data_IF_370616351281
#
_entry.id   IF_370616351281
#
_cell.length_a   1.000
_cell.length_b   1.000
_cell.length_c   1.000
_cell.angle_alpha   90.00
_cell.angle_beta   90.00
_cell.angle_gamma   90.00
#
_symmetry.space_group_name_H-M   'P 1'
#
loop_
_entity.id
_entity.type
_entity.pdbx_description
1 polymer ?
#
# COMPACT_ATOMS: atom_id res chain seq x y z
N UNK A 1 14.42 1.33 11.03
CA UNK A 1 13.16 1.58 10.24
C UNK A 1 11.76 1.03 10.38
N UNK A 2 10.69 1.95 10.28
CA UNK A 2 9.42 1.45 10.73
C UNK A 2 9.01 0.80 9.12
N UNK A 3 7.65 0.06 9.35
CA UNK A 3 7.00 -0.20 8.16
C UNK A 3 5.07 0.24 8.19
N UNK A 4 5.46 1.29 7.27
CA UNK A 4 3.84 1.98 7.04
C UNK A 4 3.36 0.85 6.02
N UNK A 5 2.16 0.71 6.50
CA UNK A 5 0.89 -0.16 6.05
C UNK A 5 -0.25 0.98 5.88
N UNK A 6 -0.57 1.16 4.42
CA UNK A 6 -1.52 2.14 4.30
C UNK A 6 -2.62 0.85 3.43
N UNK A 7 -3.72 1.34 3.76
CA UNK A 7 -5.19 0.76 2.59
C UNK A 7 -5.34 1.89 1.93
N UNK A 8 -5.27 1.80 0.48
CA UNK A 8 -5.82 2.60 0.05
C UNK A 8 -7.05 2.21 -0.94
N UNK A 9 -7.89 3.19 -0.92
CA UNK A 9 -9.12 3.07 -2.27
C UNK A 9 -9.03 3.95 -2.86
N UNK A 10 -9.15 3.21 -4.49
CA UNK A 10 -9.06 4.05 -5.54
C UNK A 10 -11.00 3.87 -6.60
N UNK A 11 -10.88 4.55 -7.55
CA UNK A 11 -11.98 4.47 -8.39
C UNK A 11 -11.56 3.09 -9.06
N UNK A 12 -12.17 2.18 -9.45
CA UNK A 12 -12.42 0.78 -9.61
C UNK A 12 -11.33 1.25 -11.62
N UNK A 13 -11.46 2.31 -12.40
CA UNK A 13 -10.57 2.73 -13.47
C UNK A 13 -8.67 2.79 -12.92
N UNK A 14 -8.96 2.60 -12.21
CA UNK A 14 -7.64 3.32 -11.53
C UNK A 14 -6.71 1.70 -11.24
N UNK A 15 -5.31 1.82 -11.90
CA UNK A 15 -4.21 0.33 -11.66
C UNK A 15 -3.52 1.02 -11.05
N UNK A 16 -3.32 0.84 -9.37
CA UNK A 16 -2.37 1.73 -8.70
C UNK A 16 -1.13 1.18 -8.82
N UNK A 17 -0.93 -0.15 -8.69
CA UNK A 17 -0.01 -1.01 -9.17
C UNK A 17 1.11 -0.41 -10.29
N UNK A 18 -0.19 -0.13 -11.15
CA UNK A 18 0.62 0.30 -12.65
C UNK A 18 1.75 1.57 -12.54
N UNK A 19 0.50 2.65 -11.64
CA UNK A 19 1.09 3.92 -11.21
C UNK A 19 2.39 3.75 -10.55
N UNK A 20 2.68 3.06 -9.74
CA UNK A 20 3.56 3.19 -9.07
C UNK A 20 5.00 2.41 -9.68
N UNK A 21 4.64 1.63 -10.53
CA UNK A 21 5.41 0.70 -11.53
C UNK A 21 6.24 1.74 -12.18
N UNK A 22 5.40 2.45 -12.84
CA UNK A 22 5.89 3.54 -13.61
C UNK A 22 6.72 4.63 -13.07
N UNK A 23 5.99 4.69 -12.08
CA UNK A 23 6.70 5.76 -10.85
C UNK A 23 8.13 5.15 -10.72
N UNK A 24 8.16 4.01 -10.12
CA UNK A 24 9.73 3.69 -9.55
C UNK A 24 10.47 3.65 -10.90
N UNK A 25 10.17 2.93 -11.97
CA UNK A 25 10.85 3.33 -13.16
C UNK A 25 11.45 4.58 -13.62
N UNK A 26 10.81 5.77 -13.33
CA UNK A 26 10.74 6.97 -13.55
C UNK A 26 11.99 7.81 -12.66
N UNK A 27 11.80 7.47 -11.03
CA UNK A 27 12.44 7.88 -10.39
C UNK A 27 13.69 7.09 -10.32
N UNK A 28 13.89 5.89 -10.79
CA UNK A 28 15.16 4.88 -10.84
C UNK A 28 16.34 5.99 -12.80
N UNK A 29 15.52 6.21 -13.64
CA UNK A 29 15.68 6.36 -14.41
C UNK A 29 16.55 7.96 -14.19
N UNK A 30 15.62 8.90 -13.56
CA UNK A 30 16.02 9.72 -13.39
C UNK A 30 17.06 10.37 -11.77
N UNK A 31 17.44 9.40 -11.22
CA UNK A 31 17.87 9.44 -9.47
C UNK A 31 19.21 10.32 -9.99
N UNK A 32 20.37 9.60 -11.54
CA UNK A 32 21.36 10.42 -11.91
C UNK A 32 21.27 12.14 -12.41
N UNK A 33 20.17 12.49 -12.42
CA UNK A 33 20.02 13.95 -13.10
C UNK A 33 19.74 15.17 -11.84
N UNK A 34 19.82 14.88 -10.72
CA UNK A 34 19.83 15.70 -9.62
C UNK A 34 20.07 16.28 -8.98
N UNK A 35 21.99 15.53 -9.28
CA UNK A 35 23.22 16.34 -8.95
C UNK A 35 23.46 17.29 -7.12
N UNK A 36 23.88 17.36 -7.16
CA UNK A 36 24.29 17.87 -5.07
C UNK A 36 24.05 19.06 -5.15
N UNK A 37 23.88 19.93 -6.06
CA UNK A 37 23.68 21.50 -5.68
C UNK A 37 22.10 21.93 -5.89
N UNK A 38 21.89 22.17 -4.38
CA UNK A 38 20.79 22.90 -3.76
C UNK A 38 19.78 23.76 -4.31
N UNK A 39 20.70 24.66 -5.03
CA UNK A 39 20.34 26.05 -5.52
C UNK A 39 19.56 25.98 -6.82
N UNK A 40 19.80 25.14 -7.53
CA UNK A 40 19.00 24.81 -8.91
C UNK A 40 17.86 24.17 -8.88
N UNK A 41 17.40 23.48 -7.45
CA UNK A 41 16.59 22.62 -7.85
C UNK A 41 15.35 23.64 -8.05
N UNK A 42 14.86 24.64 -7.81
CA UNK A 42 13.37 24.97 -7.97
C UNK A 42 13.56 24.94 -9.62
N UNK A 43 14.60 25.40 -10.39
CA UNK A 43 14.63 25.51 -12.02
C UNK A 43 14.33 24.01 -12.68
N UNK A 44 15.18 23.21 -11.89
CA UNK A 44 14.69 21.36 -12.07
C UNK A 44 13.53 21.01 -12.07
N UNK A 45 13.19 21.14 -10.87
CA UNK A 45 11.58 20.31 -11.11
C UNK A 45 10.45 21.06 -12.44
N UNK A 46 11.03 22.57 -12.62
CA UNK A 46 10.14 22.68 -13.95
C UNK A 46 10.36 21.72 -15.15
N UNK A 47 12.17 22.06 -14.96
CA UNK A 47 12.65 21.46 -16.33
C UNK A 47 12.26 19.48 -15.98
N UNK A 48 12.35 18.63 -15.20
CA UNK A 48 11.81 17.42 -15.03
C UNK A 48 10.70 17.28 -15.27
N UNK A 49 9.85 18.20 -14.90
CA UNK A 49 8.33 17.83 -15.35
C UNK A 49 7.69 18.26 -16.30
N UNK A 50 8.75 18.98 -17.35
CA UNK A 50 8.64 18.90 -18.60
C UNK A 50 9.27 17.72 -19.59
N UNK A 51 10.71 17.36 -19.11
CA UNK A 51 11.24 15.85 -19.49
C UNK A 51 10.28 14.82 -19.48
N UNK A 52 9.50 14.46 -17.98
CA UNK A 52 8.75 13.85 -18.05
C UNK A 52 7.63 13.81 -18.68
N UNK A 53 6.64 14.85 -19.12
CA UNK A 53 5.86 14.78 -19.96
C UNK A 53 6.28 14.25 -21.68
N UNK A 54 7.53 14.18 -21.88
CA UNK A 54 8.15 13.64 -23.24
C UNK A 54 8.70 12.23 -23.29
N UNK A 55 8.62 11.81 -21.69
CA UNK A 55 8.72 10.22 -22.10
C UNK A 55 7.70 9.04 -22.68
N UNK A 56 8.53 8.38 -23.52
CA UNK A 56 7.94 7.41 -23.86
C UNK A 56 8.57 5.65 -22.99
N UNK A 57 7.78 4.74 -23.26
CA UNK A 57 7.61 3.64 -22.63
C UNK A 57 9.73 3.35 -22.79
N UNK A 58 9.13 3.12 -24.31
CA UNK A 58 10.46 2.46 -25.03
C UNK A 58 11.74 3.11 -24.57
N UNK A 59 11.94 4.52 -23.56
CA UNK A 59 12.69 5.40 -23.44
C UNK A 59 13.26 4.83 -21.28
N UNK A 60 11.53 4.50 -21.08
CA UNK A 60 11.85 4.27 -19.47
C UNK A 60 12.05 3.18 -19.14
N UNK A 61 12.30 1.86 -20.30
CA UNK A 61 12.31 0.79 -20.42
C UNK A 61 13.75 0.30 -21.01
N UNK A 62 14.59 1.35 -22.02
CA UNK A 62 15.84 1.45 -22.18
C UNK A 62 16.64 1.43 -20.83
N UNK A 63 16.29 2.17 -19.67
CA UNK A 63 17.17 2.99 -18.51
C UNK A 63 16.75 1.93 -17.02
N UNK A 64 15.92 0.97 -17.35
CA UNK A 64 15.47 0.25 -15.73
C UNK A 64 15.64 -1.21 -16.10
N UNK A 65 16.50 -1.67 -15.43
CA UNK A 65 16.52 -3.56 -16.11
C UNK A 65 16.30 -4.07 -15.05
N UNK A 66 15.80 -3.84 -13.40
CA UNK A 66 15.49 -4.61 -12.52
C UNK A 66 14.81 -3.15 -11.32
N UNK A 67 13.37 -3.63 -10.79
CA UNK A 67 13.24 -5.42 -10.67
C UNK A 67 12.48 -5.82 -11.68
N UNK A 68 12.97 -7.27 -11.95
CA UNK A 68 12.49 -7.80 -13.18
C UNK A 68 11.03 -7.84 -13.54
N UNK A 69 10.29 -7.50 -12.31
CA UNK A 69 8.69 -7.61 -11.96
C UNK A 69 8.05 -6.36 -12.50
N UNK A 70 8.74 -5.01 -12.03
CA UNK A 70 8.42 -3.52 -12.42
C UNK A 70 8.18 -3.70 -14.59
N UNK A 71 9.89 -4.51 -14.72
CA UNK A 71 9.87 -4.14 -16.01
C UNK A 71 8.72 -5.08 -16.86
N UNK A 72 9.07 -5.93 -16.44
CA UNK A 72 7.33 -6.72 -16.72
C UNK A 72 6.01 -5.89 -16.78
N UNK A 73 5.63 -5.34 -15.56
CA UNK A 73 4.57 -4.72 -15.54
C UNK A 73 4.29 -3.60 -16.96
N UNK A 74 5.56 -3.13 -16.61
CA UNK A 74 5.81 -1.89 -17.96
C UNK A 74 5.36 -2.46 -19.25
N UNK A 75 6.43 -3.23 -19.62
CA UNK A 75 6.16 -4.01 -20.87
C UNK A 75 4.89 -4.49 -21.42
N UNK A 76 4.39 -4.83 -20.23
CA UNK A 76 2.69 -5.44 -20.76
C UNK A 76 1.36 -4.54 -20.98
N UNK A 77 1.84 -3.12 -20.40
CA UNK A 77 1.00 -1.84 -20.03
C UNK A 77 1.12 -1.25 -22.19
N UNK A 78 0.06 -0.93 -22.62
CA UNK A 78 -0.15 -0.37 -23.44
C UNK A 78 0.06 1.04 -23.50
N UNK A 79 0.46 1.50 -24.52
CA UNK A 79 0.87 3.06 -24.54
C UNK A 79 -0.22 4.01 -23.62
N UNK A 80 -0.92 3.78 -24.04
CA UNK A 80 -2.19 4.80 -23.98
C UNK A 80 -2.35 4.38 -21.67
N UNK A 81 -2.28 3.28 -21.79
CA UNK A 81 -2.32 3.08 -19.83
C UNK A 81 -0.60 3.74 -19.36
N UNK A 82 0.34 3.50 -20.20
CA UNK A 82 1.19 4.02 -19.77
C UNK A 82 1.63 5.38 -19.61
N UNK A 83 0.88 6.41 -20.26
CA UNK A 83 0.60 7.30 -20.47
C UNK A 83 -0.13 8.06 -19.16
N UNK A 84 -1.62 7.62 -19.32
CA UNK A 84 -2.19 7.69 -18.04
C UNK A 84 -1.41 7.65 -16.87
N UNK A 85 -0.59 6.26 -16.69
CA UNK A 85 0.12 6.54 -15.31
C UNK A 85 0.79 7.69 -14.93
N UNK A 86 1.99 8.03 -16.15
CA UNK A 86 2.69 9.00 -16.17
C UNK A 86 1.98 10.74 -16.40
N UNK A 87 1.18 10.41 -16.50
CA UNK A 87 -0.06 11.77 -16.06
C UNK A 87 -0.48 12.00 -14.51
N UNK A 88 -0.39 10.79 -13.74
CA UNK A 88 -0.56 10.89 -12.03
C UNK A 88 0.89 11.25 -12.14
N UNK A 89 1.95 10.70 -12.46
CA UNK A 89 3.18 11.08 -11.27
C UNK A 89 3.35 12.35 -11.99
N UNK A 90 3.21 12.75 -12.67
CA UNK A 90 3.52 14.52 -13.61
C UNK A 90 2.79 15.19 -12.13
N UNK A 91 2.02 14.83 -11.76
CA UNK A 91 1.21 15.67 -11.17
C UNK A 91 1.88 15.86 -9.94
N UNK A 92 2.13 14.39 -9.36
CA UNK A 92 2.41 14.29 -8.01
C UNK A 92 3.58 14.84 -7.71
N UNK A 93 4.66 15.01 -8.93
CA UNK A 93 5.93 15.83 -8.76
C UNK A 93 5.75 17.06 -7.73
N UNK A 94 6.65 17.06 -6.45
CA UNK A 94 6.94 18.45 -5.59
C UNK A 94 8.21 18.82 -5.33
N UNK A 95 8.43 19.85 -5.70
CA UNK A 95 9.89 20.09 -4.59
C UNK A 95 10.29 19.98 -3.21
N UNK A 96 10.99 19.19 -2.57
CA UNK A 96 11.50 18.50 -1.64
C UNK A 96 11.91 19.87 -0.38
N UNK A 97 11.21 20.11 0.41
CA UNK A 97 11.70 21.43 1.13
C UNK A 97 13.30 21.12 1.93
N UNK A 98 13.41 19.61 2.40
CA UNK A 98 14.65 19.31 3.02
C UNK A 98 15.40 18.68 1.88
N UNK A 99 15.77 19.34 0.57
CA UNK A 99 17.02 18.81 0.13
C UNK A 99 17.45 17.56 -0.55
N UNK A 100 16.85 16.86 0.12
CA UNK A 100 17.23 14.98 -0.82
C UNK A 100 16.85 14.68 -2.78
N UNK A 101 18.20 14.19 -2.96
CA UNK A 101 18.85 14.10 -3.88
C UNK A 101 17.03 13.22 -4.47
N UNK A 102 16.41 12.66 -4.31
CA UNK A 102 15.10 11.66 -4.67
C UNK A 102 13.94 13.08 -4.92
N UNK A 103 12.98 12.30 -6.56
CA UNK A 103 11.84 12.50 -6.54
C UNK A 103 11.32 12.47 -5.95
N UNK A 104 10.54 13.86 -5.12
CA UNK A 104 9.57 13.54 -4.01
C UNK A 104 8.46 13.97 -5.29
N UNK A 105 7.25 12.78 -4.79
CA UNK A 105 6.31 11.89 -4.88
C UNK A 105 5.44 12.76 -3.52
N UNK A 106 4.35 13.03 -3.83
CA UNK A 106 3.38 13.46 -3.27
C UNK A 106 2.25 12.78 -3.14
N UNK A 107 2.45 11.44 -2.34
CA UNK A 107 1.43 10.35 -1.99
C UNK A 107 0.03 10.97 -2.17
N UNK A 108 -0.49 11.91 -1.34
CA UNK A 108 -1.20 12.67 -1.78
C UNK A 108 -2.23 12.70 -2.75
N UNK A 109 -1.43 13.56 -3.72
CA UNK A 109 -1.73 13.95 -5.04
C UNK A 109 -1.91 12.41 -5.92
N UNK A 110 -1.82 11.55 -5.80
CA UNK A 110 -1.76 10.23 -6.51
C UNK A 110 -3.41 9.92 -6.22
N UNK A 111 -3.87 9.07 -7.74
CA UNK A 111 -5.30 8.71 -7.25
C UNK A 111 -5.78 7.97 -6.42
N UNK A 112 -6.05 8.11 -5.42
CA UNK A 112 -6.46 7.21 -4.03
C UNK A 112 -6.76 7.92 -2.59
N UNK A 113 -7.91 7.48 -1.87
CA UNK A 113 -7.75 8.11 -0.73
C UNK A 113 -7.01 6.70 -0.02
N UNK A 114 -6.13 7.31 1.60
CA UNK A 114 -6.42 6.25 2.43
C UNK A 114 -7.02 6.17 3.51
N UNK A 115 -8.02 5.08 3.22
CA UNK A 115 -8.44 4.52 4.53
C UNK A 115 -8.08 4.63 5.91
N UNK A 116 -6.79 3.67 5.86
CA UNK A 116 -6.24 3.42 7.26
C UNK A 116 -5.04 3.65 7.16
N UNK A 117 -4.13 4.00 7.74
CA UNK A 117 -2.76 3.87 7.74
C UNK A 117 -1.97 3.49 9.15
N UNK A 118 -1.05 2.15 9.34
CA UNK A 118 -0.35 1.51 10.34
C UNK A 118 0.88 0.87 10.47
N UNK A 119 1.39 1.10 11.49
CA UNK A 119 2.72 0.09 11.12
C UNK A 119 2.60 -0.94 12.10
N UNK A 120 1.55 -1.99 11.64
CA UNK A 120 1.35 -3.38 11.88
C UNK A 120 1.91 -4.21 11.11
N UNK A 121 3.06 -5.50 11.19
CA UNK A 121 2.92 -6.56 10.53
C UNK A 121 1.80 -7.74 10.56
N UNK A 122 0.68 -7.72 11.42
CA UNK A 122 -0.25 -8.38 11.86
C UNK A 122 -1.11 -8.13 10.99
N UNK A 123 -1.01 -6.68 10.29
CA UNK A 123 -2.53 -6.23 9.51
C UNK A 123 -2.56 -6.52 8.33
N UNK A 124 -1.13 -6.31 7.52
CA UNK A 124 -0.50 -6.75 6.67
C UNK A 124 -0.52 -8.26 6.08
N UNK A 125 -0.53 -9.04 6.98
CA UNK A 125 -0.72 -10.48 6.61
C UNK A 125 -1.97 -10.78 6.92
N UNK A 126 -2.72 -10.39 7.15
CA UNK A 126 -3.80 -9.99 7.48
C UNK A 126 -4.76 -9.50 6.14
N UNK A 127 -4.31 -8.75 5.31
CA UNK A 127 -5.14 -8.22 4.38
C UNK A 127 -4.49 -9.05 2.93
N UNK A 128 -3.45 -9.32 3.38
CA UNK A 128 -2.43 -10.02 2.10
C UNK A 128 -3.43 -11.40 1.83
N UNK A 129 -3.97 -11.83 3.17
CA UNK A 129 -5.14 -13.19 2.77
C UNK A 129 -6.17 -12.51 1.96
N UNK A 130 -6.44 -11.65 1.85
CA UNK A 130 -7.79 -11.15 0.79
C UNK A 130 -6.92 -10.57 -0.88
N UNK A 131 -5.80 -11.15 -0.95
CA UNK A 131 -4.82 -10.72 -2.31
C UNK A 131 -6.50 -11.30 -3.62
N UNK A 132 -6.22 -10.52 -4.83
CA UNK A 132 -6.87 -10.65 -5.90
C UNK A 132 -6.05 -11.77 -6.31
N UNK A 133 -4.51 -11.30 -6.75
CA UNK A 133 -3.81 -12.25 -7.56
C UNK A 133 -2.94 -12.47 -6.93
N UNK A 134 -1.87 -13.52 -7.28
CA UNK A 134 -0.87 -14.04 -6.72
C UNK A 134 0.38 -12.97 -7.06
N UNK A 135 0.07 -12.57 -8.24
CA UNK A 135 1.18 -11.39 -8.79
C UNK A 135 1.13 -9.80 -7.70
N UNK A 136 2.05 -10.12 -6.89
CA UNK A 136 3.07 -9.00 -6.27
C UNK A 136 3.63 -7.95 -6.63
N UNK A 137 3.37 -6.83 -6.85
CA UNK A 137 4.76 -6.07 -7.38
C UNK A 137 5.31 -5.59 -6.02
N UNK A 138 6.13 -5.45 -6.27
CA UNK A 138 7.44 -5.19 -5.28
C UNK A 138 8.19 -4.52 -5.96
N UNK A 139 8.32 -2.80 -6.36
CA UNK A 139 9.23 -1.71 -6.19
C UNK A 139 10.07 -1.56 -4.74
N UNK A 140 11.08 -1.39 -5.22
CA UNK A 140 12.25 -1.02 -4.37
C UNK A 140 12.49 -1.32 -2.63
N UNK A 141 11.78 -2.31 -2.26
CA UNK A 141 11.31 -2.61 -1.22
C UNK A 141 10.00 -2.33 -0.75
N UNK A 142 9.12 -1.58 -1.26
CA UNK A 142 7.69 -1.32 -1.10
C UNK A 142 6.87 -2.98 -1.83
N UNK A 143 6.07 -2.56 -0.85
CA UNK A 143 4.92 -3.79 -1.13
C UNK A 143 3.42 -3.39 -1.64
N UNK A 144 3.02 -3.55 -3.14
CA UNK A 144 1.50 -3.36 -3.39
C UNK A 144 0.86 -4.31 -3.76
N UNK A 145 -0.32 -4.29 -3.17
CA UNK A 145 -1.37 -5.60 -3.30
C UNK A 145 -2.79 -5.32 -3.85
N UNK A 146 -3.33 -5.48 -4.83
CA UNK A 146 -4.85 -5.17 -4.98
C UNK A 146 -5.00 -6.56 -4.03
N UNK A 147 -6.50 -6.08 -3.13
CA UNK A 147 -7.22 -6.56 -2.33
C UNK A 147 -8.85 -6.91 -2.61
N UNK A 148 -8.99 -8.00 -2.48
CA UNK A 148 -10.33 -8.33 -2.88
C UNK A 148 -11.28 -8.10 -1.98
N UNK A 149 -12.50 -7.02 -2.17
CA UNK A 149 -13.28 -6.38 -1.28
C UNK A 149 -13.87 -7.61 -0.36
N UNK A 150 -14.42 -8.88 -1.35
CA UNK A 150 -15.60 -10.11 -0.74
C UNK A 150 -14.68 -10.55 0.28
N UNK A 151 -13.70 -10.83 -0.16
CA UNK A 151 -12.67 -11.59 0.88
C UNK A 151 -12.83 -11.09 2.32
N UNK A 152 -12.58 -9.24 2.01
CA UNK A 152 -12.20 -8.40 2.92
C UNK A 152 -13.84 -8.75 4.00
N UNK A 153 -14.65 -8.77 3.15
CA UNK A 153 -15.91 -8.97 4.05
C UNK A 153 -16.24 -10.06 4.60
N UNK A 154 -15.83 -11.32 4.24
CA UNK A 154 -15.81 -12.61 4.81
C UNK A 154 -14.90 -12.53 5.77
N UNK A 155 -13.78 -11.55 5.90
CA UNK A 155 -12.94 -11.69 6.83
C UNK A 155 -13.80 -11.23 8.46
N UNK A 156 -14.31 -9.85 7.52
CA UNK A 156 -15.40 -9.34 8.85
C UNK A 156 -16.06 -10.32 9.25
N UNK A 157 -16.78 -10.94 8.98
CA UNK A 157 -17.89 -12.00 9.24
C UNK A 157 -17.52 -12.86 10.01
N UNK A 158 -16.02 -13.39 9.85
CA UNK A 158 -15.34 -13.91 10.73
C UNK A 158 -15.05 -13.39 12.01
N UNK A 159 -14.45 -12.44 12.13
CA UNK A 159 -14.17 -11.48 13.24
C UNK A 159 -15.47 -11.35 13.96
N UNK A 160 -16.30 -10.59 13.64
CA UNK A 160 -17.39 -10.73 14.40
C UNK A 160 -18.30 -11.88 14.91
N UNK A 161 -18.08 -13.10 14.61
CA UNK A 161 -18.31 -14.15 14.98
C UNK A 161 -17.60 -14.74 16.14
N UNK A 162 -16.22 -14.05 15.71
CA UNK A 162 -15.16 -13.98 17.27
C UNK A 162 -15.58 -13.52 18.27
N UNK A 163 -16.37 -12.34 18.02
CA UNK A 163 -16.20 -11.05 19.00
C UNK A 163 -16.61 -11.54 20.37
N UNK A 164 -17.62 -12.21 20.34
CA UNK A 164 -18.36 -13.07 21.49
C UNK A 164 -17.29 -13.63 22.43
N UNK A 165 -16.35 -14.39 21.93
CA UNK A 165 -15.70 -15.65 22.50
C UNK A 165 -14.25 -14.50 22.80
N UNK A 166 -13.68 -13.26 22.04
CA UNK A 166 -12.79 -12.99 22.47
C UNK A 166 -13.16 -12.13 24.18
N UNK A 167 -14.17 -11.57 23.93
CA UNK A 167 -15.15 -10.67 25.20
C UNK A 167 -15.15 -11.63 26.38
N UNK A 168 -15.23 -12.91 25.64
CA UNK A 168 -15.11 -14.08 27.19
C UNK A 168 -14.11 -14.55 27.57
N UNK A 169 -13.28 -14.32 26.55
CA UNK A 169 -11.66 -14.40 26.83
C UNK A 169 -11.35 -13.29 27.68
N UNK A 170 -11.71 -11.88 27.46
CA UNK A 170 -10.83 -11.19 28.03
C UNK A 170 -11.59 -10.52 29.78
N UNK A 171 -12.65 -11.33 29.70
CA UNK A 171 -13.71 -11.27 31.07
C UNK A 171 -12.79 -12.41 32.18
N UNK A 172 -12.65 -13.39 31.28
CA UNK A 172 -12.20 -14.58 31.82
C UNK A 172 -10.33 -14.26 32.74
N UNK A 173 -9.99 -13.21 31.77
CA UNK A 173 -8.60 -12.51 31.88
C UNK A 173 -8.33 -11.72 32.98
N UNK A 174 -9.48 -10.80 33.75
CA UNK A 174 -9.82 -10.24 34.73
C UNK A 174 -9.23 -11.37 35.86
N UNK A 175 -9.90 -12.65 35.83
CA UNK A 175 -9.69 -13.45 36.71
C UNK A 175 -8.44 -14.42 37.04
N UNK A 176 -8.10 -15.01 35.90
CA UNK A 176 -6.77 -15.51 35.37
C UNK A 176 -6.63 -15.10 33.76
N UNK A 177 -5.32 -13.63 33.94
CA UNK A 177 -4.71 -13.64 32.52
C UNK A 177 -4.18 -14.68 31.71
N UNK A 178 -3.29 -15.78 32.53
CA UNK A 178 -2.61 -16.98 31.66
C UNK A 178 -3.96 -17.78 31.00
N UNK A 179 -4.73 -17.32 31.32
CA UNK A 179 -6.59 -18.59 31.22
C UNK A 179 -6.98 -17.45 29.46
N UNK A 180 -7.44 -16.53 30.08
CA UNK A 180 -7.74 -15.48 29.01
C UNK A 180 -6.61 -15.13 27.85
N UNK A 181 -5.57 -15.50 28.16
CA UNK A 181 -4.67 -14.66 26.56
C UNK A 181 -4.68 -16.17 26.43
N UNK A 182 -4.82 -17.79 27.10
CA UNK A 182 -4.78 -18.91 25.46
C UNK A 182 -6.08 -19.07 24.85
N UNK A 183 -7.18 -18.41 25.55
CA UNK A 183 -8.33 -18.25 24.89
C UNK A 183 -8.23 -17.57 23.59
N UNK A 184 -7.62 -16.48 23.72
CA UNK A 184 -7.42 -15.18 23.14
C UNK A 184 -6.70 -15.49 21.96
N UNK A 185 -5.48 -16.23 22.12
CA UNK A 185 -4.44 -17.05 21.49
C UNK A 185 -5.16 -17.98 20.46
N UNK A 186 -6.25 -18.60 20.68
CA UNK A 186 -6.92 -19.97 20.24
C UNK A 186 -7.60 -19.31 19.18
N UNK A 187 -8.40 -18.01 19.27
CA UNK A 187 -9.19 -17.13 18.53
C UNK A 187 -8.56 -16.35 17.58
N UNK A 188 -6.94 -16.01 17.83
CA UNK A 188 -6.57 -15.87 17.05
C UNK A 188 -6.06 -16.21 15.95
N UNK A 189 -5.31 -17.45 16.52
CA UNK A 189 -5.19 -18.51 14.64
C UNK A 189 -6.48 -19.71 14.01
N UNK A 190 -7.58 -19.09 15.11
CA UNK A 190 -8.41 -19.37 14.18
C UNK A 190 -9.14 -18.28 13.29
N UNK A 191 -8.36 -17.07 13.29
CA UNK A 191 -8.65 -15.36 12.70
C UNK A 191 -7.49 -15.91 11.14
N UNK A 192 -6.16 -16.36 11.77
CA UNK A 192 -5.37 -16.62 10.74
C UNK A 192 -4.44 -15.55 11.39
N UNK A 193 -3.93 -14.54 12.44
CA UNK A 193 -3.46 -13.92 13.28
C UNK A 193 -2.00 -15.32 14.46
N UNK A 194 -1.03 -14.69 13.40
CA UNK A 194 0.04 -15.93 14.11
C UNK A 194 1.17 -14.95 15.21
N UNK A 195 0.75 -13.81 15.24
CA UNK A 195 1.61 -13.60 16.68
C UNK A 195 1.17 -13.61 18.09
N UNK A 196 2.36 -14.00 18.67
CA UNK A 196 2.03 -14.68 20.19
C UNK A 196 2.30 -13.02 21.39
N UNK A 197 2.14 -11.91 20.56
CA UNK A 197 2.27 -11.41 21.65
C UNK A 197 1.23 -9.90 21.55
N UNK A 198 0.35 -10.10 20.51
CA UNK A 198 -1.41 -9.74 20.75
C UNK A 198 -1.93 -9.58 21.71
N UNK A 199 -2.27 -8.83 22.05
CA UNK A 199 -3.04 -8.01 23.19
C UNK A 199 -4.57 -7.63 22.91
N UNK A 200 -5.41 -7.76 23.87
CA UNK A 200 -6.85 -7.35 23.97
C UNK A 200 -7.31 -5.91 23.27
N UNK A 201 -6.40 -4.97 23.61
CA UNK A 201 -6.13 -3.65 22.45
C UNK A 201 -5.99 -3.57 21.44
N UNK A 202 -5.29 -4.72 20.87
CA UNK A 202 -5.13 -5.04 19.35
C UNK A 202 -6.01 -5.40 18.86
N UNK A 203 -7.09 -6.29 19.21
CA UNK A 203 -7.49 -7.28 18.51
C UNK A 203 -8.66 -5.93 18.36
N UNK A 204 -8.79 -5.02 19.32
CA UNK A 204 -10.24 -4.06 18.97
C UNK A 204 -9.29 -3.29 18.07
N UNK A 205 -8.37 -2.87 17.68
CA UNK A 205 -7.92 -2.46 16.55
C UNK A 205 -7.94 -2.75 15.53
N UNK A 206 -7.61 -3.84 15.34
CA UNK A 206 -7.72 -4.92 14.13
C UNK A 206 -10.03 -4.86 14.01
N UNK A 207 -10.24 -5.21 14.74
CA UNK A 207 -12.00 -4.84 14.59
C UNK A 207 -12.47 -3.70 13.66
N UNK A 208 -11.62 -2.49 14.24
CA UNK A 208 -12.31 -1.09 13.81
C UNK A 208 -12.02 -0.97 12.19
N UNK A 209 -10.65 -1.26 12.38
CA UNK A 209 -10.30 -0.91 11.18
C UNK A 209 -10.39 -1.67 9.66
N UNK A 210 -10.77 -3.32 10.28
CA UNK A 210 -11.28 -4.01 9.08
C UNK A 210 -12.71 -3.25 8.89
N UNK A 211 -13.67 -3.14 10.03
CA UNK A 211 -14.91 -2.85 10.07
C UNK A 211 -14.54 -1.56 8.95
N UNK A 212 -14.07 -0.51 9.26
CA UNK A 212 -14.21 0.60 8.88
C UNK A 212 -13.40 0.47 7.14
N UNK A 213 -12.77 -0.47 6.70
CA UNK A 213 -12.70 -0.74 5.50
C UNK A 213 -13.75 -1.38 4.41
N UNK A 214 -14.49 -2.22 5.53
CA UNK A 214 -16.12 -2.32 4.64
C UNK A 214 -16.87 -1.51 4.64
N UNK A 215 -16.93 -1.06 5.66
CA UNK A 215 -17.81 -0.24 5.37
C UNK A 215 -17.79 1.17 4.08
N UNK A 216 -16.35 1.53 4.38
CA UNK A 216 -16.00 2.97 3.09
C UNK A 216 -16.21 1.96 1.95
N UNK A 217 -16.36 0.62 1.50
CA UNK A 217 -16.52 0.13 0.27
C UNK A 217 -17.47 -0.74 -0.49
N UNK A 218 -18.39 -1.11 0.71
CA UNK A 218 -19.70 -2.33 0.70
C UNK A 218 -20.63 -1.71 -0.60
N UNK A 219 -20.37 -0.02 -1.15
CA UNK A 219 -21.56 0.43 -1.46
C UNK A 219 -20.88 1.44 -2.99
N UNK A 220 -19.69 1.13 -2.82
CA UNK A 220 -18.64 1.65 -4.42
C UNK A 220 -18.39 1.18 -5.35
N UNK A 221 -17.95 1.22 -6.52
CA UNK A 221 -17.39 0.73 -7.64
C UNK A 221 -16.14 1.28 -7.64
N UNK A 222 -14.70 0.41 -6.75
CA UNK A 222 -13.84 1.07 -6.15
C UNK A 222 -12.67 -0.13 -6.20
N UNK A 223 -11.59 -0.11 -6.09
CA UNK A 223 -10.40 -1.00 -6.03
C UNK A 223 -9.76 -0.78 -4.26
N UNK A 224 -9.24 -1.79 -3.65
CA UNK A 224 -8.41 -1.87 -2.55
C UNK A 224 -7.29 -2.07 -3.14
N UNK A 225 -6.08 -1.20 -2.37
CA UNK A 225 -4.83 -1.79 -3.01
C UNK A 225 -4.54 -1.48 -0.64
N UNK A 226 -3.39 -2.52 -0.54
CA UNK A 226 -2.56 -2.63 0.41
C UNK A 226 -1.01 -2.04 0.18
N UNK A 227 -0.55 -1.09 0.75
CA UNK A 227 0.73 -0.69 0.22
C UNK A 227 1.44 -0.43 1.52
N UNK A 228 2.48 -0.93 1.52
CA UNK A 228 3.66 -1.34 2.46
C UNK A 228 4.88 -0.46 1.99
N UNK A 229 5.41 0.24 3.09
CA UNK A 229 7.13 0.76 2.66
C UNK A 229 8.05 1.08 3.70
N UNK A 230 9.15 0.58 3.44
CA UNK A 230 10.07 -0.03 4.35
C UNK A 230 10.94 1.10 4.65
#
# INVERSE_FOLDING_TARGET
MGLDISIIKTPSSIDLAKIYAVREAVEEGFSWYLGDDKSQRAAYWTELKDKCKSLTKDQVLSNVSEPKDLVATIKQMSDVEFNACLFWIINSISPHQDGNTHLNFDYNRLPGRTIFDSCSWNLKDLFAQCEVSSETLRPCGDFILEVDIDKVCAMWERWKRMSFKISVAKWIGYFSERVGLNILRDCLDELGVRDTFVVFSDVKWYMKHIGDTVKETLDEDCRLWLVSSY
#
